data_IF_745932682105
#
_entry.id   IF_745932682105
#
_cell.length_a   1.000
_cell.length_b   1.000
_cell.length_c   1.000
_cell.angle_alpha   90.00
_cell.angle_beta   90.00
_cell.angle_gamma   90.00
#
_symmetry.space_group_name_H-M   'P 1'
#
loop_
_entity.id
_entity.type
_entity.pdbx_description
1 polymer ?
#
# COMPACT_ATOMS: atom_id res chain seq x y z
N UNK A 1 -2.43 -0.95 30.29
CA UNK A 1 -1.14 -1.33 29.45
C UNK A 1 -1.37 -1.74 27.89
N UNK A 2 -0.50 -0.68 27.16
CA UNK A 2 -0.68 -0.76 25.81
C UNK A 2 0.02 -1.73 25.20
N UNK A 3 -0.82 -2.17 24.58
CA UNK A 3 -0.22 -3.51 23.52
C UNK A 3 0.89 -3.12 22.08
N UNK A 4 1.91 -2.99 22.28
CA UNK A 4 3.18 -2.77 21.22
C UNK A 4 3.31 -4.05 20.21
N UNK A 5 2.63 -3.73 18.81
CA UNK A 5 3.91 -4.84 18.16
C UNK A 5 4.60 -4.44 17.81
N UNK A 6 6.05 -5.37 17.70
CA UNK A 6 7.65 -4.98 17.39
C UNK A 6 7.74 -5.94 16.27
N UNK A 7 7.90 -4.96 15.19
CA UNK A 7 8.41 -5.55 14.18
C UNK A 7 9.64 -4.97 14.20
N UNK A 8 11.08 -5.82 14.19
CA UNK A 8 12.23 -5.37 13.70
C UNK A 8 12.79 -4.67 12.41
N UNK A 9 12.32 -3.86 12.08
CA UNK A 9 12.95 -3.37 10.46
C UNK A 9 13.91 -1.80 10.70
N UNK A 10 14.86 -1.39 11.59
CA UNK A 10 15.56 -0.18 11.45
C UNK A 10 17.27 -1.02 11.62
N UNK A 11 17.63 -0.61 10.89
CA UNK A 11 19.10 -1.05 10.85
C UNK A 11 20.51 0.02 11.15
N UNK A 12 20.06 1.02 11.45
CA UNK A 12 20.80 2.00 12.42
C UNK A 12 20.78 2.20 13.70
N UNK A 13 20.23 1.71 14.59
CA UNK A 13 20.55 1.82 15.49
C UNK A 13 21.02 0.97 16.66
N UNK A 14 22.12 1.14 17.69
CA UNK A 14 22.62 -0.45 18.22
C UNK A 14 21.03 -1.02 19.02
N UNK A 15 21.63 -2.38 18.59
CA UNK A 15 20.46 -3.74 18.59
C UNK A 15 19.60 -3.83 19.91
N UNK A 16 20.06 -2.57 21.08
CA UNK A 16 19.80 -2.86 22.65
C UNK A 16 18.33 -2.51 22.96
N UNK A 17 17.64 -1.75 21.63
CA UNK A 17 16.13 -1.16 21.42
C UNK A 17 15.62 -1.46 20.68
N UNK A 18 14.12 -1.80 21.06
CA UNK A 18 13.45 -2.26 19.51
C UNK A 18 12.18 -1.33 19.59
N UNK A 19 11.56 -0.92 18.46
CA UNK A 19 10.91 -0.02 17.80
C UNK A 19 9.30 -1.20 17.84
N UNK A 20 8.94 0.62 18.62
CA UNK A 20 7.40 0.30 18.46
C UNK A 20 6.44 1.17 17.72
N UNK A 21 5.63 0.52 16.80
CA UNK A 21 4.38 0.68 16.13
C UNK A 21 3.40 1.52 16.63
N UNK A 22 2.60 2.63 16.54
CA UNK A 22 1.37 3.21 17.09
C UNK A 22 -0.13 2.39 17.05
N UNK A 23 -0.04 1.04 17.45
CA UNK A 23 -1.21 0.63 17.90
C UNK A 23 -2.27 1.31 18.34
N UNK A 24 -2.66 2.65 17.92
CA UNK A 24 -3.98 3.28 18.10
C UNK A 24 -5.28 2.62 18.41
N UNK A 25 -5.50 1.59 17.39
CA UNK A 25 -6.32 0.55 17.40
C UNK A 25 -7.09 0.06 18.51
N UNK A 26 -5.77 -0.30 19.65
CA UNK A 26 -5.82 -1.23 20.94
C UNK A 26 -6.88 -0.36 21.87
N UNK A 27 -6.95 1.59 21.73
CA UNK A 27 -7.07 2.10 22.52
C UNK A 27 -8.42 2.57 21.65
N UNK A 28 -8.88 2.47 20.81
CA UNK A 28 -10.58 2.49 19.93
C UNK A 28 -11.03 1.19 19.95
N UNK A 29 -10.50 0.67 20.46
CA UNK A 29 -11.02 -0.92 20.39
C UNK A 29 -11.49 -0.88 21.85
N UNK A 30 -10.62 -0.70 22.67
CA UNK A 30 -10.87 0.03 24.14
C UNK A 30 -12.29 0.90 25.03
N UNK A 31 -12.12 2.07 24.07
CA UNK A 31 -13.01 2.98 24.44
C UNK A 31 -14.52 3.14 23.60
N UNK A 32 -14.38 2.10 22.80
CA UNK A 32 -16.10 1.87 21.92
C UNK A 32 -16.31 2.76 21.00
N UNK A 33 -15.51 3.67 20.64
CA UNK A 33 -15.48 4.61 19.29
C UNK A 33 -14.88 4.24 17.86
N UNK A 34 -15.42 2.80 17.74
CA UNK A 34 -15.02 2.40 16.51
C UNK A 34 -15.63 2.51 15.17
N UNK A 35 -17.38 3.04 15.75
CA UNK A 35 -18.23 3.71 14.18
C UNK A 35 -18.25 5.34 14.21
N UNK A 36 -17.38 6.22 15.03
CA UNK A 36 -17.34 7.75 15.05
C UNK A 36 -17.35 8.29 14.11
N UNK A 37 -17.94 9.23 13.25
CA UNK A 37 -16.63 10.05 12.36
C UNK A 37 -16.67 10.94 13.04
N UNK A 38 -14.57 11.20 13.48
CA UNK A 38 -14.02 11.98 14.10
C UNK A 38 -13.57 12.68 13.45
N UNK A 39 -13.74 14.32 13.18
CA UNK A 39 -13.38 15.43 12.07
C UNK A 39 -11.91 15.53 13.46
N UNK A 40 -10.98 14.78 13.96
CA UNK A 40 -9.79 15.38 14.94
C UNK A 40 -9.27 13.99 14.66
N UNK A 41 -9.13 13.30 14.17
CA UNK A 41 -8.40 11.60 13.71
C UNK A 41 -7.06 12.13 13.79
N UNK A 42 -6.52 13.23 13.20
CA UNK A 42 -5.15 13.32 12.98
C UNK A 42 -4.55 13.91 14.71
N UNK A 43 -4.86 15.17 14.74
CA UNK A 43 -4.69 15.59 16.48
C UNK A 43 -5.05 14.50 17.59
N UNK A 44 -5.30 13.24 17.28
CA UNK A 44 -5.80 12.18 18.10
C UNK A 44 -4.62 11.50 18.21
N UNK A 45 -3.97 11.62 16.94
CA UNK A 45 -2.85 10.72 16.90
C UNK A 45 -1.35 11.42 17.20
N UNK A 46 -1.16 12.40 16.89
CA UNK A 46 -0.83 13.79 17.69
C UNK A 46 -0.32 13.50 19.26
N UNK A 47 -1.73 13.97 19.86
CA UNK A 47 -2.08 14.05 21.32
C UNK A 47 -1.43 12.52 21.54
N UNK A 48 -1.47 11.33 21.38
CA UNK A 48 -0.82 9.96 21.55
C UNK A 48 0.42 9.65 21.76
N UNK A 49 1.14 10.54 20.63
CA UNK A 49 2.38 10.45 20.02
C UNK A 49 3.44 11.18 21.27
N UNK A 50 2.81 12.17 21.68
CA UNK A 50 3.19 13.22 22.81
C UNK A 50 3.31 12.59 24.09
N UNK A 51 1.80 12.04 24.79
CA UNK A 51 1.47 11.23 25.79
C UNK A 51 2.17 9.86 26.20
N UNK A 52 2.91 9.62 24.77
CA UNK A 52 3.13 7.40 24.97
C UNK A 52 4.34 7.71 25.51
N UNK A 53 4.41 6.90 26.61
CA UNK A 53 5.42 6.63 27.66
C UNK A 53 6.02 4.98 27.04
N UNK A 54 7.25 5.04 27.18
CA UNK A 54 7.88 3.73 26.58
C UNK A 54 8.87 3.47 27.96
N UNK A 55 9.00 2.21 28.46
CA UNK A 55 9.96 1.68 28.62
C UNK A 55 11.63 2.24 28.27
N UNK A 56 13.17 2.17 28.82
CA UNK A 56 13.85 2.73 28.14
C UNK A 56 14.41 1.69 26.97
N UNK A 57 13.91 0.61 27.13
CA UNK A 57 14.38 -0.15 25.96
C UNK A 57 13.59 -0.27 24.77
N UNK A 58 12.64 1.01 24.19
CA UNK A 58 11.47 1.02 23.42
C UNK A 58 11.94 2.70 23.00
N UNK A 59 11.35 2.68 21.61
CA UNK A 59 11.17 4.13 20.85
C UNK A 59 10.03 3.62 19.92
N UNK A 60 9.26 5.18 19.78
CA UNK A 60 8.52 4.75 19.05
C UNK A 60 8.86 4.99 17.45
N UNK A 61 8.01 4.21 16.53
CA UNK A 61 8.59 4.61 14.95
C UNK A 61 8.52 6.20 15.04
N UNK A 62 9.29 6.22 13.35
CA UNK A 62 8.92 7.38 12.91
C UNK A 62 7.35 7.14 12.49
N UNK A 63 6.87 8.56 12.14
CA UNK A 63 5.30 8.00 12.13
C UNK A 63 5.43 9.36 11.18
N UNK A 64 5.77 10.24 10.88
CA UNK A 64 5.78 11.40 9.61
C UNK A 64 4.47 10.96 8.60
N UNK A 65 5.24 9.67 7.78
CA UNK A 65 4.31 9.23 6.70
C UNK A 65 2.78 9.34 7.32
N UNK A 66 2.94 8.39 8.15
CA UNK A 66 1.28 8.07 8.76
C UNK A 66 0.13 9.46 9.11
N UNK A 67 0.89 10.11 9.56
CA UNK A 67 0.56 11.60 9.85
C UNK A 67 -0.13 12.15 8.96
N UNK A 68 0.53 12.42 7.81
CA UNK A 68 0.89 12.80 6.32
C UNK A 68 -0.68 11.92 5.79
N UNK A 69 -0.61 10.87 5.72
CA UNK A 69 -1.90 10.06 5.24
C UNK A 69 -3.21 10.48 6.38
N UNK A 70 -2.92 10.57 7.62
CA UNK A 70 -3.82 10.86 8.58
C UNK A 70 -4.23 12.47 8.61
N UNK A 71 -3.75 13.52 7.71
CA UNK A 71 -4.55 14.79 7.09
C UNK A 71 -5.32 14.65 6.37
N UNK A 72 -4.60 13.71 5.25
CA UNK A 72 -5.56 13.54 3.86
C UNK A 72 -6.78 12.80 4.29
N UNK A 73 -6.92 11.77 5.41
CA UNK A 73 -8.22 10.99 5.28
C UNK A 73 -9.21 11.95 6.20
N UNK A 74 -8.70 12.79 7.31
CA UNK A 74 -9.10 13.09 8.45
C UNK A 74 -10.15 14.32 7.80
N UNK A 75 -9.98 14.77 6.82
CA UNK A 75 -11.40 15.69 5.78
C UNK A 75 -12.24 14.95 5.34
N UNK A 76 -12.38 13.77 5.37
CA UNK A 76 -13.32 12.71 4.69
C UNK A 76 -14.70 12.14 5.81
N UNK A 77 -15.58 11.95 5.03
CA UNK A 77 -16.33 11.59 6.29
C UNK A 77 -16.61 9.74 6.70
N UNK A 78 -15.25 9.56 7.13
CA UNK A 78 -14.70 8.23 6.92
C UNK A 78 -14.74 7.71 8.67
N UNK A 79 -15.61 6.52 8.67
CA UNK A 79 -15.74 5.61 10.41
C UNK A 79 -13.87 6.06 11.04
N UNK A 80 -13.70 5.82 11.96
CA UNK A 80 -12.35 6.00 12.86
C UNK A 80 -11.55 4.57 12.39
N UNK A 81 -12.42 3.85 12.16
CA UNK A 81 -11.97 2.34 11.81
C UNK A 81 -10.68 2.55 10.29
N UNK A 82 -11.61 3.06 9.48
CA UNK A 82 -11.21 3.25 8.47
C UNK A 82 -10.31 4.42 7.65
N UNK A 83 -10.16 5.60 8.55
CA UNK A 83 -9.33 6.48 9.10
C UNK A 83 -7.97 5.73 9.10
N UNK A 84 -8.01 4.89 10.24
CA UNK A 84 -6.78 3.94 10.93
C UNK A 84 -6.51 3.02 9.89
N UNK A 85 -7.21 2.35 8.73
CA UNK A 85 -6.95 1.04 8.29
C UNK A 85 -6.31 1.90 6.77
N UNK A 86 -6.60 3.47 6.59
CA UNK A 86 -5.76 4.12 5.30
C UNK A 86 -4.61 4.45 5.88
N UNK A 87 -4.53 4.66 7.35
CA UNK A 87 -2.80 5.36 7.77
C UNK A 87 -2.11 4.19 7.72
N UNK A 88 -2.31 2.56 7.78
CA UNK A 88 -1.80 1.77 8.02
C UNK A 88 -1.32 1.35 6.39
N UNK A 89 -1.79 1.83 5.33
CA UNK A 89 -1.41 1.13 3.93
C UNK A 89 -0.49 1.72 3.69
N UNK A 90 0.36 0.81 2.57
CA UNK A 90 1.50 1.13 2.49
C UNK A 90 2.11 2.40 1.19
N UNK A 91 1.87 3.57 1.63
CA UNK A 91 2.08 4.56 0.50
C UNK A 91 2.82 5.60 0.82
N UNK A 92 4.00 5.49 -0.61
CA UNK A 92 5.09 6.13 -0.41
C UNK A 92 4.70 7.81 -0.17
N UNK A 93 4.15 8.65 0.64
CA UNK A 93 3.96 10.12 0.63
C UNK A 93 4.28 10.99 -0.42
N UNK A 94 5.90 10.89 -0.95
CA UNK A 94 6.71 11.36 -1.48
C UNK A 94 6.31 11.37 -3.08
N UNK A 95 5.55 10.29 -3.32
CA UNK A 95 5.17 10.68 -4.64
C UNK A 95 4.12 10.43 -5.02
N UNK A 96 3.67 11.86 -6.15
CA UNK A 96 2.62 12.17 -6.14
C UNK A 96 1.41 11.27 -6.96
N UNK A 97 2.02 10.81 -7.44
CA UNK A 97 0.55 9.58 -7.77
C UNK A 97 0.31 8.65 -7.27
N UNK A 98 1.07 8.21 -6.00
CA UNK A 98 0.76 7.28 -4.99
C UNK A 98 -0.42 7.56 -4.26
N UNK A 99 0.32 9.16 -3.64
CA UNK A 99 -0.52 9.84 -2.50
C UNK A 99 -2.06 10.75 -3.15
N UNK A 100 -1.86 10.53 -5.03
CA UNK A 100 -3.10 11.04 -5.57
C UNK A 100 -4.29 9.67 -5.53
N UNK A 101 -3.35 8.51 -5.80
CA UNK A 101 -4.33 7.39 -5.92
C UNK A 101 -4.98 7.24 -4.69
N UNK A 102 -4.18 7.02 -3.29
CA UNK A 102 -4.75 7.04 -2.15
C UNK A 102 -5.93 7.80 -1.71
N UNK A 103 -5.57 9.22 -2.26
CA UNK A 103 -7.09 10.27 -2.23
C UNK A 103 -8.00 9.77 -2.80
N UNK A 104 -7.96 9.40 -3.75
CA UNK A 104 -9.08 8.86 -4.97
C UNK A 104 -9.70 7.61 -4.36
N UNK A 105 -8.98 7.00 -3.51
CA UNK A 105 -9.32 5.62 -3.16
C UNK A 105 -10.43 6.09 -1.78
N UNK A 106 -10.02 6.82 -1.42
CA UNK A 106 -10.36 7.11 -0.10
C UNK A 106 -11.40 8.31 0.14
N UNK A 107 -11.57 9.10 -1.01
CA UNK A 107 -12.80 10.04 -1.44
C UNK A 107 -14.09 8.76 -2.12
N UNK A 108 -13.65 8.26 -2.68
CA UNK A 108 -14.45 7.35 -3.76
C UNK A 108 -15.19 5.76 -2.47
N UNK A 109 -14.16 5.43 -1.43
CA UNK A 109 -14.92 5.00 -0.58
C UNK A 109 -15.61 5.58 0.13
N UNK A 110 -15.37 6.91 1.00
CA UNK A 110 -16.10 7.51 1.42
C UNK A 110 -17.43 8.23 0.85
N UNK A 111 -17.89 8.38 -0.36
CA UNK A 111 -18.40 8.45 -1.38
C UNK A 111 -20.01 7.60 -1.28
N UNK A 112 -19.34 6.45 -1.51
CA UNK A 112 -19.96 5.77 -2.21
C UNK A 112 -19.80 4.08 -1.47
N UNK A 113 -19.02 4.20 -0.61
CA UNK A 113 -19.06 2.82 0.12
C UNK A 113 -18.01 1.50 -0.73
N UNK A 114 -17.67 2.04 -2.53
CA UNK A 114 -16.90 0.88 -3.29
C UNK A 114 -16.04 1.91 -4.34
N UNK A 115 -15.32 1.07 -4.28
CA UNK A 115 -14.33 1.56 -5.06
C UNK A 115 -13.77 0.58 -6.70
N UNK A 116 -14.14 1.27 -7.51
CA UNK A 116 -13.83 -0.02 -9.05
C UNK A 116 -12.48 0.91 -9.33
N UNK A 117 -11.55 -0.39 -9.67
CA UNK A 117 -10.12 0.02 -10.67
C UNK A 117 -10.93 0.24 -12.52
N UNK A 118 -10.54 0.99 -12.61
CA UNK A 118 -10.55 1.45 -14.49
C UNK A 118 -8.99 0.38 -14.44
N UNK A 119 -9.21 -0.43 -15.85
CA UNK A 119 -8.11 -0.81 -16.34
C UNK A 119 -7.08 -0.26 -17.65
N UNK A 120 -6.28 -0.27 -16.77
CA UNK A 120 -4.92 0.68 -17.40
C UNK A 120 -4.17 0.48 -18.49
N UNK A 121 -3.97 -0.94 -18.36
CA UNK A 121 -3.21 -1.63 -19.86
C UNK A 121 -4.50 -2.47 -20.14
N UNK A 122 -4.62 -2.02 -21.59
CA UNK A 122 -5.07 -2.87 -22.71
C UNK A 122 -4.35 -3.64 -23.70
N UNK A 123 -4.35 -4.51 -24.45
CA UNK A 123 -2.96 -4.91 -25.26
C UNK A 123 -2.77 -3.97 -26.41
N UNK A 124 -3.34 -2.87 -26.78
CA UNK A 124 -3.16 -2.04 -27.53
C UNK A 124 -2.29 -0.88 -26.96
N UNK A 125 -2.16 -0.29 -25.80
CA UNK A 125 -1.74 0.05 -25.07
C UNK A 125 -0.21 -0.25 -24.00
N UNK A 126 -0.02 -1.61 -24.33
CA UNK A 126 1.34 -2.12 -23.83
C UNK A 126 2.78 -1.74 -24.45
N UNK A 127 3.50 -0.56 -23.89
CA UNK A 127 4.62 -0.53 -24.24
C UNK A 127 5.76 -0.60 -23.25
N UNK A 128 6.50 -1.26 -23.38
CA UNK A 128 8.10 -0.79 -22.77
C UNK A 128 8.20 0.46 -22.28
N UNK A 129 8.52 1.33 -21.18
CA UNK A 129 9.09 2.47 -21.15
C UNK A 129 10.28 2.56 -22.20
N UNK A 130 10.63 3.72 -22.21
CA UNK A 130 11.87 3.89 -23.33
C UNK A 130 12.34 4.80 -22.13
N UNK A 131 12.07 5.98 -21.49
CA UNK A 131 12.68 6.99 -20.76
C UNK A 131 12.47 6.87 -19.32
N UNK A 132 13.75 7.68 -18.53
CA UNK A 132 13.71 7.10 -17.25
C UNK A 132 12.48 7.67 -16.89
N UNK A 133 11.86 8.99 -17.16
CA UNK A 133 10.68 9.46 -16.71
C UNK A 133 9.45 8.25 -17.07
N UNK A 134 9.28 7.41 -17.62
CA UNK A 134 8.04 6.93 -18.33
C UNK A 134 8.43 5.23 -17.17
N UNK A 135 9.61 5.09 -16.51
CA UNK A 135 9.76 4.23 -15.83
C UNK A 135 9.40 4.75 -14.86
N UNK A 136 9.80 5.65 -14.22
CA UNK A 136 9.32 6.24 -12.91
C UNK A 136 7.52 6.44 -12.47
N UNK A 137 6.87 6.95 -13.87
CA UNK A 137 5.68 6.86 -13.70
C UNK A 137 4.98 5.53 -14.13
N UNK A 138 5.39 4.50 -14.34
CA UNK A 138 5.33 2.62 -14.73
C UNK A 138 5.44 2.43 -12.98
N UNK A 139 6.53 2.20 -11.91
CA UNK A 139 6.70 2.34 -11.15
C UNK A 139 5.92 3.04 -9.72
N UNK A 140 5.19 4.31 -10.16
CA UNK A 140 4.27 4.94 -9.28
C UNK A 140 3.05 4.03 -9.41
N UNK A 141 2.69 3.52 -10.92
CA UNK A 141 1.09 3.24 -10.99
C UNK A 141 1.15 1.52 -10.28
N UNK A 142 2.35 0.87 -10.29
CA UNK A 142 2.57 -0.02 -9.93
C UNK A 142 1.93 -0.03 -8.18
N UNK A 143 3.05 0.96 -7.69
CA UNK A 143 2.53 1.27 -6.32
C UNK A 143 1.07 1.99 -5.68
N UNK A 144 0.71 2.28 -6.83
CA UNK A 144 -0.82 2.19 -6.02
C UNK A 144 -1.76 1.38 -7.03
N UNK A 145 -1.28 0.12 -7.62
CA UNK A 145 -1.95 -0.75 -7.83
C UNK A 145 -1.99 -1.85 -6.79
N UNK A 146 -0.07 -1.72 -5.70
CA UNK A 146 0.09 -2.05 -4.63
C UNK A 146 -1.07 -1.82 -3.61
N UNK A 147 -0.99 -0.42 -3.56
CA UNK A 147 -2.06 -0.18 -2.37
C UNK A 147 -3.90 -0.69 -2.97
N UNK A 148 -3.92 -0.52 -4.14
CA UNK A 148 -5.44 -1.05 -4.39
C UNK A 148 -5.67 -2.81 -3.87
N UNK A 149 -4.93 -3.39 -4.03
CA UNK A 149 -4.73 -4.85 -3.32
C UNK A 149 -4.44 -4.87 -1.74
N UNK A 150 -3.83 -4.13 -1.42
CA UNK A 150 -3.21 -4.16 -0.01
C UNK A 150 -5.36 -3.97 0.71
N UNK A 151 -5.48 -2.60 0.35
CA UNK A 151 -7.15 -1.95 0.33
C UNK A 151 -8.65 -3.52 0.31
N UNK A 152 -8.02 -4.09 -0.93
CA UNK A 152 -9.02 -5.22 -0.66
C UNK A 152 -9.19 -6.14 -0.42
N UNK A 153 -7.72 -6.27 1.32
CA UNK A 153 -7.62 -7.22 1.80
C UNK A 153 -8.50 -7.00 3.09
N UNK A 154 -8.57 -5.54 3.25
CA UNK A 154 -9.21 -4.90 4.23
C UNK A 154 -10.56 -4.59 4.16
N UNK A 155 -10.88 -4.51 2.91
CA UNK A 155 -12.33 -3.91 2.71
C UNK A 155 -12.78 -4.63 1.91
N UNK A 156 -13.19 -6.28 2.39
CA UNK A 156 -13.78 -7.58 1.22
C UNK A 156 -14.46 -6.81 0.18
N UNK A 157 -15.93 -6.12 0.63
CA UNK A 157 -16.57 -5.88 -0.49
C UNK A 157 -16.66 -4.43 -0.98
N UNK A 158 -15.72 -3.72 -0.47
CA UNK A 158 -15.86 -2.58 -1.48
C UNK A 158 -14.61 -2.04 -2.57
N UNK A 159 -13.61 -2.85 -1.87
CA UNK A 159 -12.96 -2.99 -3.45
C UNK A 159 -12.95 -4.37 -3.95
N UNK A 160 -13.80 -4.77 -4.95
CA UNK A 160 -13.96 -5.66 -5.35
C UNK A 160 -12.88 -5.86 -7.00
N UNK A 161 -11.98 -5.31 -7.13
CA UNK A 161 -11.18 -5.45 -8.76
C UNK A 161 -9.99 -6.08 -8.23
N UNK A 162 -9.99 -6.58 -7.14
CA UNK A 162 -8.36 -7.28 -6.72
C UNK A 162 -8.11 -8.07 -7.72
N UNK A 163 -8.21 -8.86 -8.47
CA UNK A 163 -7.75 -9.32 -9.56
C UNK A 163 -7.05 -8.99 -10.68
N UNK A 164 -8.64 -8.28 -11.04
CA UNK A 164 -7.56 -6.69 -11.92
C UNK A 164 -6.72 -6.14 -11.40
N UNK A 165 -6.54 -5.50 -10.56
CA UNK A 165 -5.12 -4.97 -9.91
C UNK A 165 -4.36 -5.73 -9.56
N UNK A 166 -4.47 -7.25 -9.31
CA UNK A 166 -2.83 -7.95 -9.56
C UNK A 166 -2.53 -8.58 -10.56
N UNK A 167 -3.43 -8.08 -11.82
CA UNK A 167 -3.36 -8.71 -13.13
C UNK A 167 -2.32 -7.70 -13.61
N UNK A 168 -2.74 -6.24 -13.43
CA UNK A 168 -2.20 -5.29 -13.69
C UNK A 168 -1.07 -4.56 -13.27
N UNK A 169 -0.69 -5.25 -11.89
CA UNK A 169 0.59 -4.75 -11.21
C UNK A 169 1.81 -6.26 -11.63
N UNK A 170 1.16 -6.66 -12.10
CA UNK A 170 2.05 -8.00 -12.85
C UNK A 170 2.77 -8.10 -14.22
N UNK A 171 1.44 -7.06 -14.87
CA UNK A 171 2.01 -6.11 -16.31
C UNK A 171 3.31 -4.90 -15.77
N UNK A 172 2.84 -4.21 -14.83
CA UNK A 172 3.95 -3.49 -14.56
C UNK A 172 5.21 -4.13 -14.44
N UNK A 173 5.08 -4.85 -13.18
CA UNK A 173 6.47 -5.86 -13.13
C UNK A 173 7.33 -6.34 -14.16
N UNK A 174 6.36 -6.78 -15.01
CA UNK A 174 7.45 -7.11 -16.60
C UNK A 174 8.13 -6.12 -17.09
N UNK A 175 7.11 -4.78 -17.31
CA UNK A 175 7.64 -3.72 -18.43
C UNK A 175 8.73 -3.19 -17.76
N UNK A 176 8.54 -2.95 -16.50
CA UNK A 176 9.64 -2.70 -15.59
C UNK A 176 11.28 -3.89 -15.45
N UNK A 177 10.61 -5.02 -15.33
CA UNK A 177 11.80 -6.04 -15.51
C UNK A 177 12.74 -5.62 -17.19
N UNK A 178 11.82 -5.90 -18.14
CA UNK A 178 12.45 -5.75 -19.36
C UNK A 178 13.06 -4.19 -19.96
N UNK A 179 12.79 -3.20 -19.15
CA UNK A 179 13.76 -1.79 -19.61
C UNK A 179 14.83 -1.89 -18.81
N UNK A 180 14.63 -2.37 -17.33
CA UNK A 180 16.10 -2.46 -16.63
C UNK A 180 17.44 -3.55 -17.40
N UNK A 181 16.73 -4.54 -17.77
CA UNK A 181 17.77 -5.62 -18.60
C UNK A 181 17.66 -4.77 -19.80
N UNK A 182 17.19 -4.56 -20.51
CA UNK A 182 17.98 -3.32 -21.76
C UNK A 182 18.48 -2.43 -21.48
N UNK A 183 18.66 -1.66 -20.37
CA UNK A 183 19.41 -0.30 -20.05
C UNK A 183 20.76 -1.03 -19.63
N UNK A 184 21.19 -1.97 -19.38
CA UNK A 184 22.48 -2.72 -19.13
C UNK A 184 22.50 -2.67 -17.26
N UNK A 185 21.22 -3.09 -16.74
CA UNK A 185 21.35 -2.85 -14.88
C UNK A 185 21.81 -4.12 -14.75
N UNK A 186 22.80 -4.06 -14.30
CA UNK A 186 23.15 -5.65 -13.42
C UNK A 186 23.29 -5.17 -12.04
N UNK A 187 22.34 -6.27 -11.62
CA UNK A 187 21.95 -6.26 -9.83
C UNK A 187 23.63 -6.66 -9.57
N UNK A 188 24.10 -5.53 -9.20
CA UNK A 188 25.07 -6.03 -7.94
C UNK A 188 24.36 -5.54 -6.52
N UNK A 189 23.66 -6.60 -5.67
CA UNK A 189 24.11 -6.35 -4.26
C UNK A 189 22.25 -6.01 -3.89
N UNK A 190 21.51 -6.84 -4.15
CA UNK A 190 20.82 -7.50 -3.12
C UNK A 190 20.80 -7.99 -1.95
N UNK A 191 21.10 -7.60 -0.74
CA UNK A 191 20.95 -7.76 0.71
C UNK A 191 19.51 -8.22 0.88
N UNK A 192 19.84 -9.49 1.64
CA UNK A 192 18.52 -10.18 2.09
C UNK A 192 17.46 -9.67 2.67
N UNK A 193 16.03 -9.12 1.64
CA UNK A 193 15.12 -8.91 2.30
C UNK A 193 14.54 -10.47 1.93
N UNK A 194 13.64 -10.75 2.75
CA UNK A 194 13.11 -12.92 2.78
C UNK A 194 12.74 -13.16 1.41
N UNK A 195 13.29 -13.50 0.35
CA UNK A 195 12.94 -13.62 -0.27
C UNK A 195 11.61 -14.74 -0.41
N UNK A 196 10.09 -14.85 -0.69
CA UNK A 196 9.88 -15.51 -1.33
C UNK A 196 10.17 -16.53 -2.56
N UNK A 197 10.21 -17.81 -2.54
CA UNK A 197 10.99 -18.55 -3.73
C UNK A 197 10.61 -17.79 -5.17
N UNK A 198 11.39 -17.14 -5.49
CA UNK A 198 11.58 -16.70 -7.56
C UNK A 198 10.17 -17.50 -8.21
N UNK A 199 10.26 -18.78 -7.95
CA UNK A 199 9.11 -19.72 -9.08
C UNK A 199 7.71 -19.43 -8.46
N UNK A 200 7.60 -19.18 -6.69
CA UNK A 200 6.20 -19.20 -6.65
C UNK A 200 5.48 -18.02 -7.35
N UNK A 201 6.96 -16.63 -7.40
CA UNK A 201 6.02 -15.35 -8.16
C UNK A 201 5.57 -15.19 -9.58
N UNK A 202 6.45 -15.99 -10.16
CA UNK A 202 6.56 -16.19 -11.50
C UNK A 202 5.79 -17.17 -11.73
N UNK A 203 5.34 -18.25 -11.19
CA UNK A 203 3.97 -19.05 -10.93
C UNK A 203 2.72 -18.55 -10.89
N UNK A 204 2.67 -17.53 -10.25
CA UNK A 204 1.33 -16.75 -9.60
C UNK A 204 1.33 -16.15 -10.42
N UNK A 205 2.02 -15.36 -10.74
CA UNK A 205 1.87 -14.12 -12.07
C UNK A 205 1.66 -15.17 -13.44
N UNK A 206 2.15 -16.26 -13.36
CA UNK A 206 2.33 -16.46 -15.39
C UNK A 206 0.68 -17.30 -15.53
N UNK A 207 0.21 -17.56 -14.10
CA UNK A 207 -0.85 -18.79 -14.27
C UNK A 207 -2.45 -18.04 -14.55
N UNK A 208 -2.06 -16.63 -13.72
CA UNK A 208 -3.42 -15.59 -13.69
C UNK A 208 -3.13 -15.14 -14.78
N UNK A 209 -1.96 -14.47 -15.49
CA UNK A 209 -2.00 -13.99 -17.12
C UNK A 209 -1.95 -15.04 -18.17
N UNK A 210 -1.90 -16.68 -18.19
CA UNK A 210 -2.46 -17.58 -18.80
C UNK A 210 -3.78 -17.60 -19.07
N UNK A 211 -4.45 -17.71 -17.61
CA UNK A 211 -6.15 -17.38 -16.79
C UNK A 211 -6.75 -16.36 -17.72
N UNK A 212 -6.27 -15.23 -17.85
CA UNK A 212 -6.92 -14.02 -18.59
C UNK A 212 -6.58 -13.62 -19.98
N UNK A 213 -5.59 -14.61 -20.66
CA UNK A 213 -5.29 -14.19 -22.46
C UNK A 213 -6.36 -15.39 -22.95
N UNK A 214 -6.68 -16.57 -22.16
CA UNK A 214 -7.68 -17.79 -22.39
C UNK A 214 -8.51 -17.16 -22.48
N UNK A 215 -9.47 -16.50 -21.73
CA UNK A 215 -10.51 -15.64 -21.53
C UNK A 215 -11.43 -14.42 -22.56
N UNK A 216 -10.04 -13.94 -22.78
CA UNK A 216 -10.01 -12.89 -24.35
C UNK A 216 -10.35 -13.73 -25.05
N UNK A 217 -9.59 -14.80 -25.43
CA UNK A 217 -9.58 -15.04 -26.53
C UNK A 217 -11.06 -16.15 -26.87
N UNK A 218 -11.29 -16.82 -25.73
CA UNK A 218 -12.61 -17.29 -25.59
C UNK A 218 -13.84 -16.09 -25.54
N UNK A 219 -14.01 -14.78 -25.52
CA UNK A 219 -15.02 -13.87 -25.86
C UNK A 219 -15.16 -13.61 -27.08
N UNK A 220 -13.92 -13.52 -27.70
CA UNK A 220 -13.92 -13.42 -28.99
C UNK A 220 -14.45 -13.92 -30.14
N UNK A 221 -15.23 -14.87 -29.98
CA UNK A 221 -16.11 -15.77 -30.67
C UNK A 221 -16.95 -15.83 -30.11
#
# INVERSE_FOLDING_TARGET
MYFFFCNVLSSSLPLSKSQCFVCIYSYFLWTGLRNMCCPFFILLQERFLDKAKLSPDYFIADCEDMLKVAAIVDELPLALHDKYVFCQSPVDVRDDISTQGLTQFAENYAKKGTVRLKEIFTPGTLRVPTTHNQLQELESVHKVLELYVWLSYRFDDSFPDRELAASQKSICSMLIEEYLERSGWQQQGQRRVLRTPRKLRREYDALQLRGYFREIDARSK
#
